data_IF_192860765087
#
_entry.id   IF_192860765087
#
_cell.length_a   1.000
_cell.length_b   1.000
_cell.length_c   1.000
_cell.angle_alpha   90.00
_cell.angle_beta   90.00
_cell.angle_gamma   90.00
#
_symmetry.space_group_name_H-M   'P 1'
#
loop_
_entity.id
_entity.type
_entity.pdbx_description
1 polymer ?
#
# COMPACT_ATOMS: atom_id res chain seq x y z
N UNK A 1 19.60 -17.85 -12.11
CA UNK A 1 19.67 -18.43 -11.12
C UNK A 1 19.69 -18.18 -9.56
N UNK A 2 20.83 -17.20 -9.26
CA UNK A 2 20.87 -16.87 -8.08
C UNK A 2 19.83 -14.86 -7.74
N UNK A 3 19.47 -14.25 -9.52
CA UNK A 3 18.83 -13.61 -9.14
C UNK A 3 17.17 -13.51 -8.74
N UNK A 4 16.64 -14.85 -9.18
CA UNK A 4 15.57 -15.21 -9.63
C UNK A 4 15.08 -15.50 -7.56
N UNK A 5 16.36 -15.86 -7.18
CA UNK A 5 16.46 -16.43 -5.61
C UNK A 5 15.86 -15.50 -4.91
N UNK A 6 17.45 -13.85 -5.44
CA UNK A 6 16.96 -13.07 -4.72
C UNK A 6 15.61 -11.97 -4.83
N UNK A 7 14.98 -12.21 -5.99
CA UNK A 7 13.58 -11.81 -5.77
C UNK A 7 12.80 -12.32 -5.27
N UNK A 8 12.52 -13.53 -5.07
CA UNK A 8 11.71 -14.30 -4.38
C UNK A 8 12.17 -13.86 -2.95
N UNK A 9 13.47 -13.89 -2.30
CA UNK A 9 13.28 -13.16 -0.85
C UNK A 9 12.59 -11.98 -0.94
N UNK A 10 13.49 -10.72 -1.87
CA UNK A 10 12.59 -9.62 -1.74
C UNK A 10 11.19 -9.64 -1.59
N UNK A 11 10.77 -10.12 -2.59
CA UNK A 11 9.12 -10.34 -2.34
C UNK A 11 8.65 -10.95 -0.74
N UNK A 12 9.54 -12.11 -0.52
CA UNK A 12 9.11 -12.69 1.37
C UNK A 12 9.31 -11.30 2.05
N UNK A 13 10.39 -10.57 1.67
CA UNK A 13 10.45 -9.39 2.62
C UNK A 13 8.92 -8.18 2.56
N UNK A 14 8.77 -8.00 1.40
CA UNK A 14 7.98 -7.08 0.96
C UNK A 14 6.53 -7.87 1.67
N UNK A 15 6.15 -8.45 1.51
CA UNK A 15 5.30 -9.42 2.53
C UNK A 15 5.09 -9.61 3.92
N UNK A 16 6.50 -9.65 3.97
CA UNK A 16 6.59 -9.32 5.84
C UNK A 16 6.04 -7.80 5.97
N UNK A 17 6.63 -7.16 5.59
CA UNK A 17 6.33 -5.40 5.38
C UNK A 17 4.87 -5.29 5.88
N UNK A 18 4.27 -5.65 4.51
CA UNK A 18 2.85 -5.59 4.39
C UNK A 18 2.03 -6.12 5.83
N UNK A 19 2.47 -7.30 6.11
CA UNK A 19 1.88 -8.01 7.48
C UNK A 19 2.46 -6.68 8.82
N UNK A 20 3.41 -6.06 8.77
CA UNK A 20 3.43 -5.06 9.80
C UNK A 20 2.83 -3.75 9.31
N UNK A 21 2.63 -3.31 7.98
CA UNK A 21 1.68 -2.19 7.88
C UNK A 21 0.08 -2.43 8.24
N UNK A 22 -0.42 -3.35 8.02
CA UNK A 22 -1.42 -3.71 8.28
C UNK A 22 -1.60 -3.97 10.02
N UNK A 23 -0.31 -4.42 10.54
CA UNK A 23 -0.76 -4.18 12.16
C UNK A 23 -0.42 -3.11 12.77
N UNK A 24 -0.21 -2.14 12.05
CA UNK A 24 0.00 -0.53 11.87
C UNK A 24 -1.09 0.11 11.99
N UNK A 25 -2.12 -0.51 10.80
CA UNK A 25 -3.30 0.16 10.19
C UNK A 25 -4.51 -0.11 11.21
N UNK A 26 -4.76 -1.49 12.01
CA UNK A 26 -5.39 -1.72 13.26
C UNK A 26 -5.05 -0.54 14.11
N UNK A 27 -4.12 -0.52 14.47
CA UNK A 27 -3.31 0.26 15.51
C UNK A 27 -4.31 1.59 15.40
N UNK A 28 -4.14 2.11 14.07
CA UNK A 28 -5.16 3.14 13.63
C UNK A 28 -6.47 2.78 13.98
N UNK A 29 -6.87 2.40 13.16
CA UNK A 29 -8.26 1.95 13.66
C UNK A 29 -8.76 2.01 15.04
N UNK A 30 -7.88 1.35 15.96
CA UNK A 30 -8.13 1.23 17.63
C UNK A 30 -8.39 2.87 17.85
N UNK A 31 -7.32 3.84 17.42
CA UNK A 31 -6.93 5.18 17.90
C UNK A 31 -8.67 5.83 16.84
N UNK A 32 -8.43 5.80 15.74
CA UNK A 32 -9.95 6.21 15.40
C UNK A 32 -11.18 6.21 16.17
N UNK A 33 -11.61 4.99 16.98
CA UNK A 33 -12.92 4.16 16.97
C UNK A 33 -12.68 4.98 18.46
N UNK A 34 -11.65 5.39 19.44
CA UNK A 34 -11.52 5.50 20.80
C UNK A 34 -11.59 7.54 20.44
N UNK A 35 -11.02 7.67 19.43
CA UNK A 35 -11.41 9.15 18.96
C UNK A 35 -13.32 9.47 18.59
N UNK A 36 -13.80 8.49 18.36
CA UNK A 36 -15.21 9.18 17.73
C UNK A 36 -15.72 8.87 19.09
N UNK A 37 -15.56 8.01 20.46
CA UNK A 37 -16.37 8.03 21.98
C UNK A 37 -15.84 9.21 22.56
N UNK A 38 -14.58 9.57 22.54
CA UNK A 38 -14.42 10.51 22.98
C UNK A 38 -14.18 11.93 22.75
N UNK A 39 -14.61 12.05 21.70
CA UNK A 39 -13.99 13.20 20.85
C UNK A 39 -12.52 14.25 21.05
N UNK A 40 -11.48 13.60 20.86
CA UNK A 40 -10.48 14.28 20.87
C UNK A 40 -9.60 14.28 20.05
N UNK A 41 -8.17 14.47 20.19
CA UNK A 41 -7.13 14.70 19.08
C UNK A 41 -6.34 13.38 18.08
N UNK A 42 -7.17 12.26 18.85
CA UNK A 42 -6.77 10.76 18.31
C UNK A 42 -6.94 10.41 17.39
N UNK A 43 -7.71 11.53 16.77
CA UNK A 43 -8.25 11.28 14.79
C UNK A 43 -7.35 11.67 14.15
N UNK A 44 -6.62 12.70 14.39
CA UNK A 44 -5.71 12.94 13.63
C UNK A 44 -4.62 12.37 13.64
N UNK A 45 -4.36 11.55 14.90
CA UNK A 45 -2.96 10.61 14.72
C UNK A 45 -3.69 9.50 13.87
N UNK A 46 -4.78 9.05 13.86
CA UNK A 46 -4.88 8.02 12.94
C UNK A 46 -4.87 8.33 11.76
N UNK A 47 -5.43 9.00 11.53
CA UNK A 47 -5.12 9.81 10.17
C UNK A 47 -3.27 10.13 9.57
N UNK A 48 -2.95 10.75 10.68
CA UNK A 48 -1.43 10.32 10.36
C UNK A 48 -1.00 8.69 10.05
N UNK A 49 -1.42 8.01 10.77
CA UNK A 49 -0.81 6.75 10.27
C UNK A 49 -1.53 6.43 9.14
N UNK A 50 -2.90 6.45 8.93
CA UNK A 50 -3.12 5.79 7.61
C UNK A 50 -2.31 6.32 6.20
N UNK A 51 -2.15 7.57 6.25
CA UNK A 51 -1.51 8.05 4.94
C UNK A 51 -0.27 7.55 5.25
N UNK A 52 1.04 7.51 6.44
CA UNK A 52 2.23 7.09 6.38
C UNK A 52 1.46 5.34 5.84
N UNK A 53 0.93 4.81 5.97
CA UNK A 53 0.73 3.31 5.64
C UNK A 53 0.61 3.38 4.14
N UNK A 54 -0.21 3.94 3.59
CA UNK A 54 -0.27 4.23 2.40
C UNK A 54 0.36 4.64 1.26
N UNK A 55 0.98 5.68 2.01
CA UNK A 55 2.07 6.24 0.80
C UNK A 55 2.88 5.24 1.03
N UNK A 56 3.81 4.68 1.92
CA UNK A 56 4.57 3.43 2.10
C UNK A 56 4.42 2.29 0.99
N UNK A 57 2.66 2.12 1.28
CA UNK A 57 2.10 0.67 0.32
C UNK A 57 2.77 1.17 -1.31
N UNK A 58 2.39 2.66 -1.30
CA UNK A 58 2.75 3.13 -2.89
C UNK A 58 3.89 3.05 -3.05
N UNK A 59 4.81 3.17 -2.67
CA UNK A 59 6.33 3.27 -2.83
C UNK A 59 6.47 1.82 -2.81
N UNK A 60 6.03 0.80 -2.56
CA UNK A 60 6.23 -0.54 -2.51
C UNK A 60 5.73 -1.09 -3.99
N UNK A 61 4.71 -0.49 -4.69
CA UNK A 61 3.84 -0.64 -5.62
C UNK A 61 4.89 -0.23 -6.76
N UNK A 62 5.41 1.13 -6.65
CA UNK A 62 6.39 1.77 -7.63
C UNK A 62 7.33 0.55 -7.47
N UNK A 63 8.29 -0.01 -6.48
CA UNK A 63 9.04 -0.75 -6.69
C UNK A 63 8.74 -1.96 -7.59
N UNK A 64 7.69 -2.65 -7.18
CA UNK A 64 7.24 -3.33 -8.48
C UNK A 64 6.52 -3.24 -9.58
N UNK A 65 6.15 -2.19 -9.99
CA UNK A 65 6.46 -1.82 -10.99
C UNK A 65 7.82 -1.47 -11.97
N UNK A 66 8.70 -0.95 -11.51
CA UNK A 66 9.70 -0.73 -12.28
C UNK A 66 10.58 -2.28 -12.19
N UNK A 67 10.46 -3.66 -10.96
CA UNK A 67 10.63 -4.44 -11.79
C UNK A 67 9.99 -5.32 -12.60
N UNK A 68 8.94 -5.14 -12.70
CA UNK A 68 7.79 -5.54 -13.94
C UNK A 68 8.23 -4.85 -15.31
N UNK A 69 8.80 -3.87 -15.61
CA UNK A 69 9.17 -3.06 -16.47
C UNK A 69 10.47 -3.60 -17.19
N UNK A 70 11.32 -4.43 -15.89
CA UNK A 70 12.63 -4.65 -16.39
C UNK A 70 12.39 -6.15 -17.25
N UNK A 71 11.54 -6.79 -15.94
CA UNK A 71 11.61 -8.28 -16.38
C UNK A 71 10.91 -8.38 -17.71
N UNK A 72 9.88 -7.43 -18.52
CA UNK A 72 9.21 -7.55 -19.96
C UNK A 72 10.04 -7.56 -21.14
N UNK A 73 11.36 -7.31 -20.68
CA UNK A 73 12.54 -7.11 -22.07
C UNK A 73 13.02 -8.57 -21.79
N UNK A 74 12.93 -9.46 -20.62
CA UNK A 74 13.52 -10.53 -20.32
C UNK A 74 12.64 -11.87 -20.65
N UNK A 75 11.22 -11.88 -20.62
CA UNK A 75 10.42 -12.63 -20.79
C UNK A 75 9.99 -12.69 -21.92
N UNK A 76 9.93 -14.60 -21.89
CA UNK A 76 9.13 -14.91 -23.36
C UNK A 76 7.64 -15.02 -23.71
N UNK A 77 6.82 -14.39 -22.25
CA UNK A 77 5.53 -13.94 -22.24
C UNK A 77 5.18 -12.72 -22.39
N UNK A 78 5.42 -12.23 -23.30
CA UNK A 78 5.15 -10.69 -22.99
C UNK A 78 3.54 -9.89 -22.83
N UNK A 79 2.92 -11.43 -23.44
CA UNK A 79 1.52 -10.30 -22.97
C UNK A 79 0.68 -11.17 -21.52
N UNK A 80 1.10 -11.74 -20.99
CA UNK A 80 0.99 -12.17 -19.39
C UNK A 80 1.60 -11.14 -18.65
N UNK A 81 3.23 -10.30 -19.44
CA UNK A 81 3.99 -9.76 -18.29
C UNK A 81 2.97 -8.12 -18.54
N UNK A 82 2.78 -7.68 -19.16
CA UNK A 82 1.56 -6.54 -19.96
C UNK A 82 0.50 -7.02 -18.82
N UNK A 83 0.15 -8.17 -18.61
CA UNK A 83 -1.40 -7.59 -17.99
C UNK A 83 -0.92 -7.73 -16.43
N UNK A 84 0.05 -8.18 -16.18
CA UNK A 84 0.95 -8.02 -14.88
C UNK A 84 0.95 -6.46 -14.73
N UNK A 85 1.64 -6.00 -15.51
CA UNK A 85 2.30 -4.35 -15.11
C UNK A 85 0.67 -3.42 -15.18
N UNK A 86 -0.18 -3.78 -16.30
CA UNK A 86 -1.88 -2.91 -15.99
C UNK A 86 -2.44 -3.57 -14.57
N UNK A 87 -2.01 -4.20 -13.90
CA UNK A 87 -2.49 -4.63 -12.39
C UNK A 87 -2.07 -3.83 -11.51
N UNK A 88 -0.85 -3.50 -11.55
CA UNK A 88 0.08 -2.94 -10.78
C UNK A 88 -0.14 -1.07 -11.17
N UNK A 89 -0.23 -1.10 -12.24
CA UNK A 89 -0.89 0.63 -12.53
C UNK A 89 -2.13 1.00 -11.75
N UNK A 90 -3.15 0.28 -12.05
CA UNK A 90 -4.48 -0.01 -11.25
C UNK A 90 -4.51 0.01 -10.19
N UNK A 91 -3.55 -0.47 -9.19
CA UNK A 91 -3.42 -0.49 -7.89
C UNK A 91 -2.49 0.76 -7.59
N UNK A 92 -1.63 1.18 -7.96
CA UNK A 92 -1.14 2.55 -7.95
C UNK A 92 -2.55 3.60 -7.70
N UNK A 93 -3.21 3.46 -9.12
CA UNK A 93 -4.04 4.59 -9.22
C UNK A 93 -5.32 4.54 -8.07
N UNK A 94 -5.81 3.15 -7.77
CA UNK A 94 -6.48 2.98 -6.51
C UNK A 94 -5.68 3.37 -4.92
N UNK A 95 -4.85 3.34 -5.03
CA UNK A 95 -4.00 3.92 -4.17
C UNK A 95 -4.18 5.24 -3.77
N UNK A 96 -3.43 5.99 -5.14
CA UNK A 96 -3.57 7.38 -4.97
C UNK A 96 -5.20 8.31 -4.90
N UNK A 97 -5.98 7.28 -5.55
CA UNK A 97 -7.66 8.00 -5.13
C UNK A 97 -7.63 7.48 -3.53
N UNK A 98 -7.29 6.69 -2.92
CA UNK A 98 -7.67 6.19 -1.30
C UNK A 98 -6.76 7.61 -0.73
N UNK A 99 -5.63 7.81 -0.92
CA UNK A 99 -5.38 9.03 -0.12
C UNK A 99 -5.39 10.21 -0.64
N UNK A 100 -5.79 10.57 -1.88
CA UNK A 100 -7.07 11.62 -1.85
C UNK A 100 -8.20 11.55 -1.16
N UNK A 101 -8.55 10.47 -0.84
CA UNK A 101 -10.07 10.46 -0.03
C UNK A 101 -9.46 10.84 1.46
N UNK A 102 -8.49 9.80 1.94
CA UNK A 102 -7.70 10.01 3.20
C UNK A 102 -7.66 11.78 3.74
N UNK A 103 -7.07 12.35 3.05
CA UNK A 103 -6.76 13.94 2.94
C UNK A 103 -8.02 14.46 3.40
N UNK A 104 -9.12 14.38 2.54
CA UNK A 104 -9.89 15.57 2.41
C UNK A 104 -11.20 14.95 2.96
N UNK A 105 -11.27 13.57 3.66
CA UNK A 105 -12.11 13.15 4.11
C UNK A 105 -12.45 13.82 5.84
N UNK A 106 -14.02 13.70 6.00
CA UNK A 106 -13.73 14.75 7.40
C UNK A 106 -13.69 13.25 8.39
N UNK A 107 -13.75 14.01 9.61
CA UNK A 107 -12.90 13.21 10.68
C UNK A 107 -13.88 12.16 11.53
N UNK A 108 -15.02 12.18 10.97
CA UNK A 108 -16.66 11.42 11.44
C UNK A 108 -16.40 10.00 10.67
N UNK A 109 -15.66 9.76 9.80
CA UNK A 109 -16.19 8.22 8.98
C UNK A 109 -14.92 7.63 9.04
N UNK A 110 -14.64 6.07 8.89
CA UNK A 110 -13.22 5.44 9.01
C UNK A 110 -12.76 5.25 7.53
N UNK A 111 -11.66 6.02 7.55
CA UNK A 111 -10.67 5.86 6.13
C UNK A 111 -11.03 4.55 5.67
N UNK A 112 -10.88 4.61 4.36
CA UNK A 112 -10.65 3.53 3.41
C UNK A 112 -9.61 2.94 3.15
N UNK A 113 -9.14 1.51 3.71
CA UNK A 113 -7.45 0.65 3.84
C UNK A 113 -7.18 0.57 1.76
N UNK A 114 -5.77 0.62 2.39
CA UNK A 114 -4.99 0.68 0.70
C UNK A 114 -5.25 -0.55 0.54
#
# INVERSE_FOLDING_TARGET
MNNKIKEIETDELIWIIFIILSIINIYGDELHKKSLTTNNQKSNIAKQIFLLTAISSLLIYFYFLSNSYKELQNTDNIELQKTKITGIILIIIGNILIIYFNINEKETEPPILP
#
